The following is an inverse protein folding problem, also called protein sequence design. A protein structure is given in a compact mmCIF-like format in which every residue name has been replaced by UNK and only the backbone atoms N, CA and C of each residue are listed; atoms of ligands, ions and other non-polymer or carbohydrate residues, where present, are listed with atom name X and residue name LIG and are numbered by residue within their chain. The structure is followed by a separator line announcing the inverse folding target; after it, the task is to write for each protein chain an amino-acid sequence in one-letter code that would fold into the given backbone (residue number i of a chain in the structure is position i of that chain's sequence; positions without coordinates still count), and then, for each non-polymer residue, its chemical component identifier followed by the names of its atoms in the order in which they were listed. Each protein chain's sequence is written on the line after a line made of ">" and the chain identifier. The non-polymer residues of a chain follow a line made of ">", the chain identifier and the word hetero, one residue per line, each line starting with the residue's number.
data_IF_172582930794
#
_entry.id   IF_172582930794
#
_cell.length_a   1.000
_cell.length_b   1.000
_cell.length_c   1.000
_cell.angle_alpha   90.00
_cell.angle_beta   90.00
_cell.angle_gamma   90.00
#
_symmetry.space_group_name_H-M   'P 1'
#
loop_
_entity.id
_entity.type
_entity.pdbx_description
1 polymer ?
#
# COMPACT_ATOMS: atom_id res chain seq x y z
N UNK A 1 2.67 3.07 17.71
CA UNK A 1 3.83 3.08 16.53
C UNK A 1 5.25 3.54 17.29
N UNK A 2 6.18 3.03 17.71
CA UNK A 2 7.34 3.27 17.99
C UNK A 2 7.92 4.10 17.15
N UNK A 3 9.04 5.12 17.14
CA UNK A 3 9.88 5.70 16.04
C UNK A 3 11.20 4.60 15.40
N UNK A 4 11.31 3.57 16.05
CA UNK A 4 11.99 2.38 15.14
C UNK A 4 11.32 1.88 14.06
N UNK A 5 9.59 1.14 14.50
CA UNK A 5 8.86 0.73 13.32
C UNK A 5 8.25 2.05 12.58
N UNK A 6 8.32 3.31 13.01
CA UNK A 6 8.21 3.88 11.27
C UNK A 6 9.52 4.14 10.71
N UNK A 7 10.72 4.19 10.99
CA UNK A 7 12.14 4.16 10.42
C UNK A 7 11.71 2.40 9.62
N UNK A 8 12.19 1.51 10.33
CA UNK A 8 11.49 0.49 9.63
C UNK A 8 10.73 0.44 8.35
N UNK A 9 9.75 0.63 8.38
CA UNK A 9 8.40 0.79 7.10
C UNK A 9 9.36 2.05 6.08
N UNK A 10 9.86 2.96 6.65
CA UNK A 10 10.55 3.83 5.80
C UNK A 10 11.87 3.44 4.86
N UNK A 11 12.68 2.77 5.44
CA UNK A 11 13.42 1.64 4.41
C UNK A 11 13.03 0.61 3.95
N UNK A 12 12.04 -0.31 4.46
CA UNK A 12 10.80 -1.21 3.49
C UNK A 12 10.67 -0.24 2.36
N UNK A 13 9.69 1.10 2.04
CA UNK A 13 9.34 1.80 1.12
C UNK A 13 10.47 2.34 -0.10
N UNK A 14 11.81 2.35 0.97
CA UNK A 14 12.25 2.87 0.09
C UNK A 14 13.52 1.93 -0.94
N UNK A 15 14.02 0.81 -0.35
CA UNK A 15 13.87 -0.67 -0.91
C UNK A 15 12.66 -0.57 -2.21
N UNK A 16 11.19 -1.24 -2.16
CA UNK A 16 10.65 -1.11 -2.81
C UNK A 16 10.43 0.07 -3.84
N UNK A 17 10.38 1.38 -3.58
CA UNK A 17 10.71 2.35 -4.75
C UNK A 17 11.62 1.79 -5.85
N UNK A 18 13.08 2.14 -5.03
CA UNK A 18 14.64 1.36 -5.78
C UNK A 18 13.82 -0.12 -6.70
N UNK A 19 12.74 -0.81 -6.69
CA UNK A 19 12.95 -1.71 -7.52
C UNK A 19 11.95 -1.57 -8.68
N UNK A 20 10.94 -0.33 -8.47
CA UNK A 20 10.06 0.50 -9.43
C UNK A 20 10.85 0.96 -10.87
N UNK A 21 10.64 -0.40 -11.72
CA UNK A 21 10.96 -0.11 -13.16
C UNK A 21 10.59 0.95 -13.95
N UNK A 22 9.09 1.53 -14.09
CA UNK A 22 8.42 2.15 -14.74
C UNK A 22 7.60 1.44 -15.35
N UNK A 23 7.35 -0.18 -15.55
CA UNK A 23 6.36 -0.97 -16.24
C UNK A 23 5.68 -1.99 -15.53
N UNK A 24 4.13 -0.86 -15.72
CA UNK A 24 3.22 -0.59 -14.77
C UNK A 24 2.72 -2.09 -14.67
N UNK A 25 2.81 -2.99 -15.32
CA UNK A 25 2.66 -4.39 -14.71
C UNK A 25 3.40 -5.19 -13.79
N UNK A 26 4.78 -4.95 -14.18
CA UNK A 26 5.49 -5.37 -13.22
C UNK A 26 5.88 -5.00 -11.75
N UNK A 27 5.46 -3.39 -12.03
CA UNK A 27 5.25 -2.72 -10.98
C UNK A 27 4.10 -2.36 -10.15
N UNK A 28 3.24 -3.47 -10.74
CA UNK A 28 1.91 -3.42 -10.07
C UNK A 28 1.70 -3.78 -8.46
N UNK A 29 2.33 -5.28 -8.31
CA UNK A 29 3.02 -5.69 -7.23
C UNK A 29 3.92 -5.03 -5.93
N UNK A 30 4.60 -4.07 -6.22
CA UNK A 30 5.64 -3.32 -5.44
C UNK A 30 5.02 -2.01 -5.26
N UNK A 31 4.22 -1.48 -5.97
CA UNK A 31 3.55 -0.62 -5.49
C UNK A 31 2.28 -0.87 -4.58
N UNK A 32 1.39 -1.95 -4.66
CA UNK A 32 0.35 -2.51 -3.84
C UNK A 32 1.06 -2.65 -2.55
N UNK A 33 2.15 -3.31 -2.32
CA UNK A 33 3.06 -3.52 -1.25
C UNK A 33 3.55 -1.99 -0.17
N UNK A 34 4.00 -1.38 -1.30
CA UNK A 34 4.46 0.28 -0.93
C UNK A 34 3.53 0.87 -0.26
N UNK A 35 1.84 0.81 -0.75
CA UNK A 35 0.31 1.53 -0.43
C UNK A 35 0.24 0.58 0.90
N UNK A 36 0.30 -0.55 1.10
CA UNK A 36 -0.24 -1.47 2.32
C UNK A 36 1.13 -0.60 3.71
N UNK A 37 2.46 -0.36 3.33
CA UNK A 37 3.17 -0.37 4.16
C UNK A 37 3.22 1.14 4.15
N UNK A 38 2.69 1.62 4.11
CA UNK A 38 2.34 3.53 4.08
C UNK A 38 1.23 3.37 4.75
N UNK A 39 0.69 2.45 4.50
CA UNK A 39 -1.10 2.52 5.44
C UNK A 39 -0.75 1.88 7.18
N UNK A 40 0.44 1.02 6.74
CA UNK A 40 0.95 0.56 8.18
C UNK A 40 1.38 1.93 9.19
N UNK A 41 1.94 2.47 8.19
CA UNK A 41 3.28 3.29 8.93
C UNK A 41 2.12 4.65 9.46
N UNK A 42 0.89 5.17 8.65
CA UNK A 42 0.34 5.98 9.30
C UNK A 42 -0.90 5.68 9.76
N UNK A 43 -0.74 4.65 10.32
CA UNK A 43 -2.33 3.89 10.85
C UNK A 43 -3.66 3.90 10.25
N UNK A 44 -3.47 4.37 8.87
CA UNK A 44 -4.77 4.41 7.92
C UNK A 44 -5.03 3.10 8.04
N UNK A 45 -6.12 2.13 8.29
CA UNK A 45 -6.87 1.34 7.88
C UNK A 45 -6.93 1.59 6.18
N UNK A 46 -7.15 0.46 5.55
CA UNK A 46 -7.59 0.25 4.49
C UNK A 46 -9.31 0.17 4.38
N UNK A 47 -9.68 1.14 3.22
CA UNK A 47 -11.12 2.11 3.73
C UNK A 47 -11.81 0.24 3.17
N UNK A 48 -12.36 -0.08 4.02
CA UNK A 48 -13.30 -1.08 4.42
C UNK A 48 -13.90 -1.22 2.74
N UNK A 49 -13.53 -2.55 2.21
CA UNK A 49 -13.64 -2.87 1.03
C UNK A 49 -15.13 -3.42 1.34
N UNK A 50 -15.90 -2.65 1.64
CA UNK A 50 -17.58 -2.74 2.01
C UNK A 50 -17.66 -2.59 0.86
N UNK A 51 -17.25 -2.68 -0.71
CA UNK A 51 -17.68 -2.48 -1.69
C UNK A 51 -19.67 -3.15 -1.72
N UNK A 52 -20.41 -2.24 -1.23
CA UNK A 52 -22.11 -2.67 -1.68
C UNK A 52 -22.13 -2.08 -3.01
N UNK A 53 -21.96 -3.09 -3.98
CA UNK A 53 -22.37 -3.20 -5.27
C UNK A 53 -23.66 -3.38 -4.68
N UNK A 54 -24.48 -2.46 -4.75
CA UNK A 54 -25.91 -1.79 -5.16
C UNK A 54 -25.99 -2.08 -6.77
N UNK A 55 -26.22 -3.56 -6.89
CA UNK A 55 -26.43 -4.36 -8.02
C UNK A 55 -27.66 -3.23 -8.40
N UNK A 56 -28.37 -1.77 -9.23
CA UNK A 56 -28.71 -1.47 -9.48
C UNK A 56 -29.47 -2.47 -10.29
N UNK A 57 -30.89 -3.11 -9.58
CA UNK A 57 -32.26 -4.19 -9.86
C UNK A 57 -32.69 -3.67 -10.72
N UNK A 58 -32.59 -3.69 -12.31
CA UNK A 58 -33.33 -3.61 -12.98
C UNK A 58 -33.96 -4.82 -13.81
#
# INVERSE_FOLDING_TARGET
>A
MSELQIQNYNEQIQTLESQITGEMFADMEIRDKIHNLKMERDGVKPTDSSIDCVGCGS
#
